data_IF_090228600351
#
_entry.id   IF_090228600351
#
_cell.length_a   1.000
_cell.length_b   1.000
_cell.length_c   1.000
_cell.angle_alpha   90.00
_cell.angle_beta   90.00
_cell.angle_gamma   90.00
#
_symmetry.space_group_name_H-M   'P 1'
#
loop_
_entity.id
_entity.type
_entity.pdbx_description
1 polymer ?
#
# COMPACT_ATOMS: atom_id res chain seq x y z
N UNK A 1 -17.85 -4.88 10.10
CA UNK A 1 -18.04 -5.25 8.89
C UNK A 1 -17.31 -3.88 7.54
N UNK A 2 -16.71 -4.58 7.08
CA UNK A 2 -15.95 -3.59 5.89
C UNK A 2 -17.25 -2.81 5.00
N UNK A 3 -16.58 -1.45 5.53
CA UNK A 3 -17.38 -0.69 4.75
C UNK A 3 -16.96 -0.27 2.89
N UNK A 4 -17.67 -1.54 2.22
CA UNK A 4 -17.39 -1.10 0.94
C UNK A 4 -17.40 0.31 -0.14
N UNK A 5 -18.10 1.38 0.74
CA UNK A 5 -18.24 2.97 0.58
C UNK A 5 -16.94 3.04 0.42
N UNK A 6 -16.59 2.64 2.16
CA UNK A 6 -14.83 3.16 2.61
C UNK A 6 -13.78 3.14 1.31
N UNK A 7 -13.97 2.09 1.06
CA UNK A 7 -12.79 1.15 -0.03
C UNK A 7 -13.32 2.30 -1.30
N UNK A 8 -14.05 2.20 -1.69
CA UNK A 8 -14.04 2.88 -2.90
C UNK A 8 -13.66 4.19 -2.64
N UNK A 9 -14.21 5.17 -1.77
CA UNK A 9 -13.84 6.53 -1.99
C UNK A 9 -12.64 6.40 -1.50
N UNK A 10 -11.68 5.88 -0.60
CA UNK A 10 -10.11 5.47 -0.32
C UNK A 10 -9.51 5.59 -1.67
N UNK A 11 -10.21 4.19 -2.67
CA UNK A 11 -9.55 4.21 -3.73
C UNK A 11 -9.43 5.32 -4.57
N UNK A 12 -10.89 5.87 -5.08
CA UNK A 12 -10.85 7.15 -5.47
C UNK A 12 -9.35 8.25 -5.02
N UNK A 13 -9.48 8.77 -4.01
CA UNK A 13 -8.51 9.19 -3.02
C UNK A 13 -7.29 8.91 -3.83
N UNK A 14 -6.79 7.83 -3.14
CA UNK A 14 -5.73 7.29 -3.54
C UNK A 14 -4.88 7.67 -5.48
N UNK A 15 -6.00 7.20 -6.24
CA UNK A 15 -6.34 7.63 -7.78
C UNK A 15 -5.71 9.04 -8.05
N UNK A 16 -6.41 10.28 -6.86
CA UNK A 16 -6.06 11.35 -7.17
C UNK A 16 -4.54 11.46 -7.70
N UNK A 17 -3.59 11.25 -6.76
CA UNK A 17 -2.30 11.37 -6.63
C UNK A 17 -1.93 10.70 -7.48
N UNK A 18 -0.60 11.76 -8.32
CA UNK A 18 0.11 11.08 -9.76
C UNK A 18 1.28 10.96 -9.18
N UNK A 19 1.83 9.29 -8.45
CA UNK A 19 2.49 8.82 -8.23
C UNK A 19 3.06 7.36 -9.18
N UNK A 20 3.78 8.43 -10.42
CA UNK A 20 4.57 6.85 -10.98
C UNK A 20 5.93 6.62 -10.43
N UNK A 21 6.27 5.87 -10.85
CA UNK A 21 7.45 5.16 -9.66
C UNK A 21 9.16 6.35 -9.91
N UNK A 22 9.32 6.35 -9.06
CA UNK A 22 10.36 7.48 -8.45
C UNK A 22 9.46 8.52 -8.11
N UNK A 23 8.52 8.91 -7.93
CA UNK A 23 7.92 10.67 -7.21
C UNK A 23 6.58 9.69 -6.51
N UNK A 24 6.39 9.48 -5.43
CA UNK A 24 5.75 8.56 -4.50
C UNK A 24 5.32 9.38 -3.46
N UNK A 25 6.37 10.62 -3.29
CA UNK A 25 6.38 10.74 -1.76
C UNK A 25 5.21 11.63 -1.06
N UNK A 26 4.52 12.34 -1.90
CA UNK A 26 2.71 12.61 -1.76
C UNK A 26 2.03 11.89 -1.29
N UNK A 27 2.01 10.30 -1.90
CA UNK A 27 0.91 9.47 -1.61
C UNK A 27 1.59 8.90 -0.37
N UNK A 28 2.77 8.53 0.08
CA UNK A 28 3.26 7.86 1.10
C UNK A 28 3.30 8.67 2.29
N UNK A 29 3.24 9.88 2.47
CA UNK A 29 2.84 10.66 3.15
C UNK A 29 1.59 10.83 3.61
N UNK A 30 0.76 10.80 2.66
CA UNK A 30 -0.62 10.92 2.83
C UNK A 30 -1.75 9.43 3.55
N UNK A 31 -0.62 8.47 3.08
CA UNK A 31 -0.86 6.71 3.37
C UNK A 31 -0.72 6.71 5.10
N UNK A 32 0.52 7.18 5.20
CA UNK A 32 1.26 7.25 6.68
C UNK A 32 0.17 8.07 7.39
N UNK A 33 -0.11 9.24 7.27
CA UNK A 33 -0.76 10.57 7.76
C UNK A 33 -2.60 9.54 7.71
N UNK A 34 -2.60 8.79 7.04
CA UNK A 34 -4.89 8.57 6.85
C UNK A 34 -4.66 7.15 8.04
N UNK A 35 -3.10 6.25 8.20
CA UNK A 35 -3.30 5.84 9.16
C UNK A 35 -3.20 6.32 10.66
N UNK A 36 -2.43 6.94 11.11
CA UNK A 36 -2.29 7.75 12.14
C UNK A 36 -3.68 8.74 12.81
N UNK A 37 -4.30 9.26 11.55
CA UNK A 37 -5.89 9.78 11.81
C UNK A 37 -6.25 8.53 12.46
N UNK A 38 -6.56 7.54 11.88
CA UNK A 38 -7.08 6.40 12.35
C UNK A 38 -6.60 5.37 13.71
N UNK A 39 -5.44 6.08 14.55
CA UNK A 39 -4.96 5.60 15.28
C UNK A 39 -3.92 4.22 15.19
N UNK A 40 -3.87 4.09 13.88
CA UNK A 40 -2.93 3.22 13.32
C UNK A 40 -1.70 3.97 13.63
N UNK A 41 -0.36 3.17 14.01
CA UNK A 41 0.83 3.34 14.02
C UNK A 41 2.25 3.50 13.43
N UNK A 42 1.51 3.83 12.26
CA UNK A 42 2.56 3.83 10.56
C UNK A 42 3.29 4.81 10.99
N UNK A 43 4.50 4.71 10.20
CA UNK A 43 5.88 5.21 10.31
C UNK A 43 6.45 5.14 8.44
N UNK A 44 7.00 6.04 7.92
CA UNK A 44 7.90 6.78 7.04
C UNK A 44 8.93 5.51 7.36
N UNK A 45 9.57 4.41 6.20
CA UNK A 45 10.67 3.67 6.13
C UNK A 45 11.67 3.85 5.21
N UNK A 46 12.62 5.10 5.23
CA UNK A 46 13.51 5.77 4.12
C UNK A 46 14.49 4.70 3.63
N UNK A 47 14.32 4.66 2.30
CA UNK A 47 15.79 3.71 1.87
C UNK A 47 16.96 4.43 0.85
N UNK A 48 17.95 3.38 0.57
CA UNK A 48 18.48 4.55 -0.59
C UNK A 48 19.45 3.29 -1.16
N UNK A 49 18.60 3.10 -2.36
CA UNK A 49 19.35 2.36 -3.41
C UNK A 49 20.35 2.90 -4.13
N UNK A 50 21.73 2.32 -3.92
CA UNK A 50 23.28 3.30 -3.70
C UNK A 50 23.51 2.12 -4.78
N UNK A 51 23.10 0.91 -5.80
CA UNK A 51 23.78 0.06 -6.34
C UNK A 51 23.78 0.52 -7.82
N UNK A 52 22.36 0.88 -8.15
CA UNK A 52 21.62 0.97 -9.59
C UNK A 52 21.43 2.29 -9.71
N UNK A 53 20.59 2.96 -9.41
CA UNK A 53 20.06 3.72 -9.90
C UNK A 53 20.58 5.27 -8.98
N UNK A 54 21.17 4.95 -7.39
CA UNK A 54 21.04 6.46 -6.18
C UNK A 54 19.62 6.68 -6.19
N UNK A 55 18.69 5.83 -6.28
CA UNK A 55 17.81 6.58 -5.91
C UNK A 55 17.08 5.84 -4.45
N UNK A 56 16.55 7.64 -3.99
CA UNK A 56 16.16 7.94 -2.18
C UNK A 56 14.65 7.39 -1.98
N UNK A 57 14.38 6.15 -1.78
CA UNK A 57 12.48 6.44 -1.54
C UNK A 57 12.21 6.40 -0.10
N UNK A 58 10.91 5.81 -0.29
CA UNK A 58 10.39 5.54 1.27
C UNK A 58 9.33 4.31 1.03
N UNK A 59 9.30 3.68 2.11
CA UNK A 59 7.92 3.14 2.37
C UNK A 59 6.65 3.77 3.37
N UNK A 60 5.49 3.00 3.25
CA UNK A 60 5.00 3.00 4.61
C UNK A 60 5.07 1.67 5.23
N UNK A 61 5.46 1.90 6.71
CA UNK A 61 5.18 0.13 7.67
C UNK A 61 4.81 0.79 8.76
N UNK A 62 3.80 -0.04 9.34
CA UNK A 62 2.79 -0.30 10.31
C UNK A 62 2.98 -1.77 10.58
N UNK A 63 3.41 -2.12 12.22
CA UNK A 63 3.65 -3.21 13.12
C UNK A 63 2.49 -3.66 14.02
N UNK A 64 1.60 -4.74 13.96
CA UNK A 64 0.71 -4.71 15.11
C UNK A 64 0.91 -5.77 15.87
N UNK A 65 1.18 -5.35 17.14
CA UNK A 65 1.53 -6.26 18.28
C UNK A 65 0.19 -7.18 18.67
N UNK A 66 -0.06 -8.49 19.02
CA UNK A 66 -1.32 -9.12 19.85
C UNK A 66 -0.48 -9.30 21.64
N UNK A 67 -1.30 -9.98 22.15
CA UNK A 67 -0.99 -10.19 23.13
C UNK A 67 -0.54 -11.66 23.76
N UNK A 68 -0.68 -12.31 22.95
CA UNK A 68 0.13 -13.69 22.70
C UNK A 68 0.94 -14.14 21.02
N UNK A 69 1.90 -15.16 21.41
CA UNK A 69 2.55 -15.29 20.35
C UNK A 69 2.05 -16.34 19.27
N UNK A 70 2.23 -16.46 18.29
CA UNK A 70 1.77 -16.53 17.25
C UNK A 70 1.95 -16.12 16.01
N UNK A 71 1.80 -16.25 15.13
CA UNK A 71 2.14 -16.04 13.56
C UNK A 71 2.69 -14.90 13.24
N UNK A 72 3.46 -14.49 12.45
CA UNK A 72 3.59 -12.94 11.69
C UNK A 72 3.24 -12.72 10.36
N UNK A 73 2.17 -12.07 10.29
CA UNK A 73 1.34 -11.98 8.94
C UNK A 73 2.05 -10.98 8.72
N UNK A 74 2.49 -10.74 7.04
CA UNK A 74 2.52 -9.45 6.24
C UNK A 74 1.71 -9.38 5.54
N UNK A 75 0.93 -7.87 5.30
CA UNK A 75 0.15 -6.99 4.17
C UNK A 75 0.71 -6.83 3.63
N UNK A 76 1.34 -7.01 2.29
CA UNK A 76 1.78 -6.14 1.03
C UNK A 76 1.20 -5.85 0.18
N UNK A 77 1.77 -4.39 -0.08
CA UNK A 77 0.79 -3.50 -1.36
C UNK A 77 1.76 -2.62 -1.74
N UNK A 78 1.96 -1.92 -2.97
CA UNK A 78 2.41 -0.96 -3.72
C UNK A 78 1.49 0.32 -4.06
N UNK A 79 1.98 2.00 -4.34
CA UNK A 79 1.44 2.75 -4.03
C UNK A 79 1.79 3.16 -5.18
N UNK A 80 3.02 3.42 -5.80
CA UNK A 80 3.50 3.52 -7.38
C UNK A 80 2.68 3.05 -8.39
N UNK A 81 2.84 3.60 -9.68
CA UNK A 81 1.86 3.04 -10.72
C UNK A 81 3.15 3.49 -11.75
N UNK A 82 2.70 2.81 -13.25
CA UNK A 82 3.78 3.14 -14.18
C UNK A 82 3.71 4.22 -14.47
N UNK A 83 4.79 5.06 -15.45
CA UNK A 83 4.14 6.36 -16.42
C UNK A 83 3.05 6.27 -16.82
N UNK A 84 2.62 7.50 -16.93
CA UNK A 84 0.98 7.64 -17.46
C UNK A 84 1.44 7.48 -19.19
N UNK A 85 0.27 6.81 -19.44
CA UNK A 85 0.51 6.14 -21.42
C UNK A 85 -0.77 7.21 -22.28
N UNK A 86 -0.21 7.16 -23.42
CA UNK A 86 -1.52 8.16 -23.96
C UNK A 86 -2.68 7.15 -24.27
N UNK A 87 -3.90 7.57 -24.56
CA UNK A 87 -4.83 6.73 -24.81
C UNK A 87 -5.50 7.28 -24.38
N UNK A 88 -5.89 8.04 -22.95
CA UNK A 88 -6.93 8.16 -21.69
C UNK A 88 -8.08 8.97 -22.73
N UNK A 89 -8.89 8.67 -22.62
CA UNK A 89 -10.68 8.98 -22.92
C UNK A 89 -10.83 9.43 -22.07
N UNK A 90 -10.91 9.73 -20.72
CA UNK A 90 -10.90 11.06 -19.33
C UNK A 90 -9.91 11.00 -18.37
N UNK A 91 -9.86 11.92 -17.62
CA UNK A 91 -8.48 12.79 -16.39
C UNK A 91 -8.52 11.19 -15.62
N UNK A 92 -6.79 10.69 -16.28
CA UNK A 92 -6.49 9.50 -15.48
C UNK A 92 -6.41 9.69 -13.85
N UNK A 93 -6.72 10.91 -13.52
CA UNK A 93 -6.47 11.15 -12.02
C UNK A 93 -7.74 11.56 -11.20
N UNK A 94 -8.76 11.34 -12.06
CA UNK A 94 -9.99 12.26 -11.24
C UNK A 94 -10.67 10.75 -10.51
N UNK A 95 -10.28 10.10 -10.66
CA UNK A 95 -11.00 8.33 -9.74
C UNK A 95 -12.78 8.27 -10.43
N UNK A 96 -12.99 8.97 -11.07
CA UNK A 96 -14.24 8.98 -11.98
C UNK A 96 -14.78 7.40 -11.83
N UNK A 97 -16.33 7.72 -11.35
CA UNK A 97 -17.00 6.65 -11.40
C UNK A 97 -17.99 6.45 -11.98
N UNK A 98 -18.73 5.34 -12.93
CA UNK A 98 -19.27 4.94 -13.92
C UNK A 98 -19.90 3.79 -13.93
N UNK A 99 -21.33 3.67 -13.15
CA UNK A 99 -22.06 2.45 -13.26
C UNK A 99 -21.40 1.73 -11.99
N UNK A 100 -20.73 0.54 -12.08
CA UNK A 100 -20.12 -0.32 -11.29
C UNK A 100 -18.49 -0.61 -11.26
N UNK A 101 -17.97 0.77 -12.34
CA UNK A 101 -16.23 0.72 -12.49
C UNK A 101 -15.92 2.10 -11.99
N UNK A 102 -14.83 2.19 -11.04
CA UNK A 102 -13.78 2.92 -11.20
C UNK A 102 -12.79 3.39 -12.54
N UNK A 103 -12.51 4.37 -12.59
CA UNK A 103 -11.60 4.61 -13.61
C UNK A 103 -10.43 5.65 -12.94
N UNK A 104 -9.30 4.77 -13.45
CA UNK A 104 -7.82 6.06 -13.01
C UNK A 104 -6.54 4.88 -13.10
N UNK A 105 -5.44 6.20 -13.21
CA UNK A 105 -4.33 5.16 -13.33
C UNK A 105 -3.81 4.76 -12.40
N UNK A 106 -3.49 3.35 -11.94
CA UNK A 106 -3.36 2.32 -10.64
C UNK A 106 -4.72 2.06 -10.26
N UNK A 107 -5.92 2.24 -10.22
CA UNK A 107 -6.80 1.82 -9.80
C UNK A 107 -7.62 0.44 -9.76
N UNK A 108 -6.68 -0.18 -10.78
CA UNK A 108 -6.35 -1.89 -10.47
C UNK A 108 -5.25 -2.25 -10.07
N UNK A 109 -4.36 -1.86 -10.53
CA UNK A 109 -2.78 -2.27 -10.26
C UNK A 109 -2.39 -1.04 -9.30
N UNK A 110 -2.35 -1.04 -8.01
CA UNK A 110 -2.84 -1.82 -7.34
C UNK A 110 -3.52 -0.96 -6.28
N UNK A 111 -3.90 0.09 -6.41
CA UNK A 111 -4.08 1.29 -5.38
C UNK A 111 -5.31 0.77 -4.64
N UNK A 112 -6.53 -0.13 -5.36
CA UNK A 112 -7.83 -0.76 -4.72
C UNK A 112 -7.16 -1.72 -3.97
N UNK A 113 -6.51 -2.63 -4.22
CA UNK A 113 -6.25 -3.48 -3.06
C UNK A 113 -5.50 -2.27 -1.96
N UNK A 114 -4.54 -1.83 -2.11
CA UNK A 114 -3.95 -1.28 -1.27
C UNK A 114 -5.11 -0.82 -0.61
N UNK A 115 -6.01 0.17 -1.02
CA UNK A 115 -7.21 1.09 -0.37
C UNK A 115 -8.13 -0.59 0.72
N UNK A 116 -8.33 -0.85 -0.20
CA UNK A 116 -9.24 -2.82 0.65
C UNK A 116 -7.75 -2.86 2.24
N UNK A 117 -6.51 -3.06 1.60
CA UNK A 117 -6.06 -3.23 3.06
C UNK A 117 -5.80 -2.16 4.04
N UNK A 118 -5.93 -1.10 3.56
CA UNK A 118 -5.68 0.06 4.54
C UNK A 118 -6.90 0.07 5.22
N UNK A 119 -8.34 -0.29 4.93
CA UNK A 119 -9.35 -0.22 6.08
C UNK A 119 -9.45 -1.62 6.91
N UNK A 120 -9.41 -2.57 5.73
CA UNK A 120 -9.02 -3.92 6.94
C UNK A 120 -8.55 -4.16 7.80
N UNK A 121 -7.10 -3.15 7.82
CA UNK A 121 -6.15 -3.39 8.99
C UNK A 121 -6.73 -2.26 9.86
N UNK A 122 -7.56 -1.03 9.49
CA UNK A 122 -8.46 -0.15 10.11
C UNK A 122 -9.36 -0.77 11.09
N UNK A 123 -10.56 -1.42 10.78
CA UNK A 123 -11.02 -2.30 11.13
C UNK A 123 -10.79 -3.52 12.33
N UNK A 124 -9.96 -4.27 11.80
CA UNK A 124 -9.17 -5.39 12.79
C UNK A 124 -8.37 -4.22 13.61
N UNK A 125 -7.81 -2.91 13.60
CA UNK A 125 -7.36 -2.55 14.59
C UNK A 125 -8.17 -1.69 16.07
N UNK A 126 -9.22 -1.82 15.89
CA UNK A 126 -10.65 -1.34 16.15
C UNK A 126 -10.61 -2.60 17.46
N UNK A 127 -10.66 -4.01 16.95
CA UNK A 127 -11.02 -5.04 17.68
C UNK A 127 -10.03 -5.06 19.12
N UNK A 128 -9.06 -4.10 18.94
CA UNK A 128 -7.88 -4.37 19.93
C UNK A 128 -6.70 -5.50 19.54
N UNK A 129 -6.07 -5.74 20.65
CA UNK A 129 -4.45 -6.74 20.52
C UNK A 129 -4.76 -8.37 21.15
N UNK A 130 -6.03 -8.36 21.34
CA UNK A 130 -6.18 -9.73 21.77
C UNK A 130 -6.50 -10.21 21.03
N UNK A 131 -5.40 -10.46 19.73
CA UNK A 131 -5.20 -11.59 18.81
C UNK A 131 -3.39 -11.97 19.05
N UNK A 132 -3.41 -13.86 18.60
CA UNK A 132 -2.58 -14.28 18.47
C UNK A 132 -1.17 -13.57 17.12
N UNK A 133 0.37 -13.44 17.73
CA UNK A 133 0.75 -13.02 16.79
C UNK A 133 1.35 -11.67 16.41
N UNK A 134 2.08 -11.22 15.18
CA UNK A 134 2.08 -9.99 14.61
C UNK A 134 1.26 -9.63 13.40
N UNK A 135 1.10 -8.75 12.71
CA UNK A 135 0.63 -7.90 11.53
C UNK A 135 1.95 -7.23 11.22
N UNK A 136 2.16 -7.64 10.39
CA UNK A 136 3.23 -6.28 9.56
C UNK A 136 2.73 -5.76 8.30
N UNK A 137 2.33 -4.37 8.05
CA UNK A 137 1.73 -3.94 6.62
C UNK A 137 2.73 -3.53 6.11
N UNK A 138 2.93 -2.85 4.86
CA UNK A 138 3.96 -2.39 4.18
C UNK A 138 3.41 -1.88 2.96
N UNK A 139 3.42 -0.58 2.61
CA UNK A 139 2.88 -0.27 1.53
C UNK A 139 4.23 0.39 0.53
N UNK A 140 4.14 -0.23 -0.50
CA UNK A 140 6.07 0.39 -1.11
C UNK A 140 6.15 0.45 -2.12
N UNK A 141 6.81 1.49 -2.16
CA UNK A 141 7.30 2.27 -3.46
C UNK A 141 8.02 1.41 -4.66
N UNK A 142 8.31 2.06 -5.60
CA UNK A 142 8.63 1.81 -7.01
C UNK A 142 8.94 -0.09 -7.33
N UNK A 143 7.37 -0.29 -7.21
CA UNK A 143 7.39 -1.62 -7.18
C UNK A 143 7.27 -1.90 -8.86
N UNK A 144 6.33 -0.91 -9.81
CA UNK A 144 6.21 -0.66 -10.77
C UNK A 144 7.93 -0.49 -12.09
N UNK A 145 8.35 -0.03 -10.92
CA UNK A 145 9.96 0.28 -11.17
C UNK A 145 11.05 -1.00 -11.38
N UNK A 146 12.45 -0.60 -11.48
CA UNK A 146 13.15 -1.25 -11.32
C UNK A 146 13.02 -1.93 -10.80
N UNK A 147 13.28 -3.26 -10.21
CA UNK A 147 14.12 -3.76 -9.08
C UNK A 147 13.26 -4.25 -7.76
N UNK A 148 11.62 -3.52 -8.00
CA UNK A 148 11.15 -3.67 -6.67
C UNK A 148 11.64 -2.80 -5.26
N UNK A 149 12.12 -2.28 -5.86
CA UNK A 149 13.15 -1.27 -4.86
C UNK A 149 12.69 -1.16 -3.27
N UNK A 150 11.55 -0.74 -3.11
CA UNK A 150 10.56 -0.51 -1.82
C UNK A 150 10.96 -2.24 -1.05
N UNK A 151 10.48 -3.16 -1.51
CA UNK A 151 10.33 -4.88 -0.89
C UNK A 151 11.69 -5.03 -0.96
N UNK A 152 12.57 -4.37 -1.58
CA UNK A 152 14.14 -5.23 -1.77
C UNK A 152 14.62 -4.74 -0.52
N UNK A 153 14.65 -3.09 -0.16
CA UNK A 153 14.87 -2.59 1.22
C UNK A 153 14.42 -2.92 2.29
N UNK A 154 12.95 -3.34 2.75
CA UNK A 154 12.85 -3.97 3.62
C UNK A 154 13.29 -5.35 3.80
N UNK A 155 13.13 -6.22 2.20
CA UNK A 155 13.92 -7.25 3.54
C UNK A 155 15.20 -7.18 3.54
N UNK A 156 16.47 -6.76 2.34
CA UNK A 156 17.99 -6.30 3.08
C UNK A 156 18.12 -6.38 4.57
N UNK A 157 17.16 -5.35 4.78
CA UNK A 157 17.23 -4.61 6.27
C UNK A 157 16.78 -6.20 7.72
N UNK A 158 16.17 -6.89 6.47
CA UNK A 158 15.62 -8.05 8.15
C UNK A 158 14.31 -7.51 8.09
N UNK A 159 13.44 -6.94 7.97
CA UNK A 159 12.22 -6.32 8.08
C UNK A 159 11.15 -7.05 8.25
N UNK A 160 11.24 -8.28 6.69
CA UNK A 160 10.37 -9.60 6.73
C UNK A 160 11.02 -10.52 6.98
N UNK A 161 11.97 -10.91 8.22
CA UNK A 161 12.94 -12.08 8.32
C UNK A 161 12.32 -13.05 8.71
N UNK A 162 10.86 -12.38 9.74
CA UNK A 162 10.55 -13.50 10.39
C UNK A 162 8.53 -13.83 10.04
N UNK A 163 8.44 -12.91 9.05
CA UNK A 163 7.11 -13.52 8.73
C UNK A 163 6.97 -14.54 8.06
N UNK A 164 5.65 -15.55 8.37
CA UNK A 164 5.24 -16.69 7.99
C UNK A 164 4.25 -16.55 6.85
N UNK A 165 3.63 -15.64 7.01
CA UNK A 165 2.20 -15.87 5.70
C UNK A 165 2.65 -14.03 5.29
N UNK A 166 2.63 -14.10 3.82
CA UNK A 166 2.52 -12.88 3.07
C UNK A 166 1.01 -12.84 2.58
N UNK A 167 -0.06 -11.81 2.52
CA UNK A 167 -0.99 -11.24 1.71
C UNK A 167 -0.20 -10.43 0.78
N UNK A 168 -0.69 -10.22 -0.48
CA UNK A 168 -0.22 -9.51 -1.41
C UNK A 168 -1.55 -9.14 -2.03
N UNK A 169 -2.25 -8.07 -2.30
CA UNK A 169 -3.31 -7.48 -2.39
C UNK A 169 -3.05 -7.03 -4.02
N UNK A 170 -2.03 -7.35 -5.07
CA UNK A 170 -2.51 -7.15 -6.14
C UNK A 170 -3.19 -7.98 -6.83
N UNK A 171 -3.53 -7.44 -8.09
CA UNK A 171 -4.73 -8.64 -9.29
C UNK A 171 -4.22 -9.22 -9.61
N UNK A 172 -5.18 -10.56 -9.60
CA UNK A 172 -5.14 -11.46 -10.27
C UNK A 172 -5.57 -11.38 -11.22
N UNK A 173 -5.28 -11.98 -11.95
CA UNK A 173 -5.84 -11.66 -13.67
C UNK A 173 -7.21 -12.59 -14.04
N UNK A 174 -8.08 -12.65 -13.46
CA UNK A 174 -9.29 -13.15 -12.87
C UNK A 174 -9.83 -14.12 -13.57
N UNK A 175 -8.57 -15.53 -13.78
CA UNK A 175 -9.01 -16.46 -13.97
C UNK A 175 -9.86 -17.63 -12.76
#
# INVERSE_FOLDING_TARGET
MINKDEVTRLTQKLVTFQSPYFDEEAIMEYVKEWFQENGLPAKIHPYHEEKVTGHKGQNVVLELEGDQEGPVICINGHLDTVKLCDGWTRDPYAGSIEGDRLYGVGALDMKAGSAAAMVALKEFYKLGNGFKGKIIATFVSVEEGPYGMGTNALIEEGFLDKVDISIVTEPSSGF
#
